data_IF_531847193589
#
_entry.id   IF_531847193589
#
_cell.length_a   1.000
_cell.length_b   1.000
_cell.length_c   1.000
_cell.angle_alpha   90.00
_cell.angle_beta   90.00
_cell.angle_gamma   90.00
#
_symmetry.space_group_name_H-M   'P 1'
#
loop_
_entity.id
_entity.type
_entity.pdbx_description
1 polymer ?
#
# COMPACT_ATOMS: atom_id res chain seq x y z
N UNK A 1 -7.68 27.72 10.22
CA UNK A 1 -7.84 26.35 10.37
C UNK A 1 -8.65 26.13 9.96
N UNK A 2 -8.64 24.74 8.68
CA UNK A 2 -9.66 24.21 8.53
C UNK A 2 -8.68 23.64 7.47
N UNK A 3 -7.91 22.55 7.74
CA UNK A 3 -6.79 21.23 6.88
C UNK A 3 -8.07 20.48 5.96
N UNK A 4 -8.33 20.58 4.70
CA UNK A 4 -9.03 19.81 4.20
C UNK A 4 -9.02 18.36 4.37
N UNK A 5 -10.52 17.33 4.84
CA UNK A 5 -10.08 16.38 5.11
C UNK A 5 -10.11 15.50 3.84
N UNK A 6 -9.12 14.12 3.73
CA UNK A 6 -9.13 13.57 2.78
C UNK A 6 -10.09 12.57 3.03
N UNK A 7 -10.19 11.93 1.73
CA UNK A 7 -11.44 10.79 1.32
C UNK A 7 -10.62 9.75 1.14
N UNK A 8 -10.99 8.97 2.56
CA UNK A 8 -10.42 7.42 2.34
C UNK A 8 -11.10 6.97 1.31
N UNK A 9 -10.01 5.62 0.62
CA UNK A 9 -10.42 5.06 -0.46
C UNK A 9 -9.46 3.48 -0.19
N UNK A 10 -10.02 3.07 0.31
CA UNK A 10 -9.96 1.40 0.21
C UNK A 10 -10.30 0.19 -0.36
N UNK A 11 -9.90 -1.32 0.22
CA UNK A 11 -10.29 -1.84 -0.14
C UNK A 11 -10.15 -2.78 -1.96
N UNK A 12 -9.12 -1.70 -2.32
CA UNK A 12 -8.58 -1.79 -3.81
C UNK A 12 -7.55 -2.91 -3.18
N UNK A 13 -6.61 -3.31 -4.95
CA UNK A 13 -5.94 -4.54 -4.68
C UNK A 13 -4.41 -3.70 -4.50
N UNK A 14 -3.80 -4.39 -4.00
CA UNK A 14 -2.26 -3.75 -3.48
C UNK A 14 -1.36 -3.61 -5.16
N UNK A 15 -1.76 -4.23 -5.97
CA UNK A 15 -1.13 -3.76 -7.40
C UNK A 15 -1.79 -2.40 -8.61
N UNK A 16 -2.93 -1.87 -7.26
CA UNK A 16 -2.93 -0.52 -7.76
C UNK A 16 -2.25 0.41 -7.60
N UNK A 17 -2.20 1.14 -8.71
CA UNK A 17 -0.50 2.44 -8.63
C UNK A 17 -1.45 3.34 -7.80
N UNK A 18 -0.52 5.10 -8.20
CA UNK A 18 -1.25 6.43 -7.75
C UNK A 18 -1.83 6.65 -8.52
N UNK A 19 -1.51 6.47 -9.80
CA UNK A 19 -2.22 6.93 -11.21
C UNK A 19 -3.21 6.38 -11.07
N UNK A 20 -4.04 5.44 -10.92
CA UNK A 20 -4.78 4.61 -11.05
C UNK A 20 -5.99 4.87 -10.05
N UNK A 21 -5.84 5.12 -9.01
CA UNK A 21 -6.51 5.92 -7.55
C UNK A 21 -6.63 7.85 -8.33
N UNK A 22 -5.29 8.51 -8.63
CA UNK A 22 -5.53 9.74 -8.98
C UNK A 22 -6.38 9.88 -10.41
N UNK A 23 -6.53 8.88 -11.19
CA UNK A 23 -7.77 9.11 -12.56
C UNK A 23 -9.04 8.78 -12.04
N UNK A 24 -9.12 7.94 -10.94
CA UNK A 24 -10.42 7.59 -10.42
C UNK A 24 -10.98 8.97 -9.72
N UNK A 25 -10.58 9.26 -9.05
CA UNK A 25 -10.99 10.61 -8.35
C UNK A 25 -11.07 12.10 -9.49
N UNK A 26 -9.93 12.20 -9.98
CA UNK A 26 -10.02 13.32 -11.08
C UNK A 26 -11.15 13.64 -11.76
N UNK A 27 -12.16 12.65 -11.91
CA UNK A 27 -12.92 12.95 -12.89
C UNK A 27 -14.55 13.36 -11.96
N UNK A 28 -14.23 13.67 -10.70
CA UNK A 28 -14.88 14.67 -9.95
C UNK A 28 -14.73 15.54 -9.39
N UNK A 29 -13.15 15.77 -9.20
CA UNK A 29 -12.72 17.16 -9.11
C UNK A 29 -11.32 16.90 -9.38
N UNK A 30 -10.35 18.04 -9.08
CA UNK A 30 -9.03 18.21 -8.93
C UNK A 30 -8.59 18.20 -7.57
N UNK A 31 -7.99 17.19 -7.60
CA UNK A 31 -6.71 16.79 -6.95
C UNK A 31 -5.94 17.29 -6.19
N UNK A 32 -5.27 17.84 -4.83
CA UNK A 32 -4.39 18.25 -4.63
C UNK A 32 -2.66 16.98 -3.84
N UNK A 33 -3.50 16.29 -3.82
CA UNK A 33 -2.45 15.19 -3.35
C UNK A 33 -2.84 13.34 -3.39
N UNK A 34 -2.56 12.37 -3.45
CA UNK A 34 -3.19 10.92 -3.22
C UNK A 34 -1.55 10.37 -1.93
N UNK A 35 -2.28 10.11 -0.99
CA UNK A 35 -0.88 9.38 -0.40
C UNK A 35 -1.47 7.65 0.18
N UNK A 36 -0.77 7.24 -0.68
CA UNK A 36 -0.94 5.35 -1.26
C UNK A 36 -0.32 5.14 0.15
N UNK A 37 -1.35 3.79 0.62
CA UNK A 37 -1.07 2.96 1.60
C UNK A 37 -0.93 1.67 1.08
N UNK A 38 -0.83 0.29 1.47
CA UNK A 38 -0.76 -0.85 1.80
C UNK A 38 -2.41 -0.97 1.24
N UNK A 39 -3.18 -1.31 0.05
CA UNK A 39 -4.34 -1.64 0.03
C UNK A 39 -5.13 -0.42 0.57
N UNK A 40 -4.61 0.75 0.80
CA UNK A 40 -6.32 2.14 0.31
C UNK A 40 -5.26 3.08 0.46
N UNK A 41 -5.44 4.23 0.42
CA UNK A 41 -5.19 5.90 0.16
C UNK A 41 -6.08 6.35 0.72
N UNK A 42 -5.00 7.85 1.03
CA UNK A 42 -5.57 9.12 1.25
C UNK A 42 -5.99 10.22 0.00
N UNK A 43 -6.53 10.45 -0.46
CA UNK A 43 -6.87 11.54 -1.74
C UNK A 43 -7.21 12.51 -0.86
N UNK A 44 -6.50 14.04 -1.35
CA UNK A 44 -6.63 15.15 -0.72
C UNK A 44 -7.47 15.63 -1.89
N UNK A 45 -9.09 16.26 -1.80
CA UNK A 45 -9.22 16.58 -3.19
C UNK A 45 -9.33 18.30 -2.46
N UNK A 46 -9.43 19.37 -3.95
CA UNK A 46 -9.11 21.00 -3.67
C UNK A 46 -10.26 21.58 -3.40
N UNK A 47 -11.46 20.58 -3.56
CA UNK A 47 -12.88 21.11 -3.10
C UNK A 47 -13.56 20.30 -2.21
N UNK A 48 -14.25 20.40 -0.92
CA UNK A 48 -14.73 19.15 -0.22
C UNK A 48 -16.06 18.99 -1.05
N UNK A 49 -16.63 19.74 -1.78
CA UNK A 49 -18.13 19.00 -2.73
C UNK A 49 -17.61 18.31 -3.71
N UNK A 50 -16.42 18.16 -4.17
CA UNK A 50 -16.09 17.24 -5.16
C UNK A 50 -15.65 15.97 -4.19
N UNK A 51 -15.13 15.81 -3.48
CA UNK A 51 -15.07 14.86 -2.29
C UNK A 51 -16.64 14.03 -2.06
N UNK A 52 -17.40 14.94 -1.75
CA UNK A 52 -18.55 14.34 -1.35
C UNK A 52 -19.11 13.82 -2.87
N UNK A 53 -19.00 14.24 -3.80
CA UNK A 53 -20.05 13.35 -5.09
C UNK A 53 -18.72 11.94 -5.37
N UNK A 54 -17.43 12.21 -5.30
CA UNK A 54 -16.56 11.06 -5.45
C UNK A 54 -16.84 10.19 -4.52
N UNK A 55 -17.08 10.34 -3.01
CA UNK A 55 -17.20 9.61 -2.00
C UNK A 55 -19.22 8.40 -2.89
N UNK A 56 -20.25 9.52 -3.01
CA UNK A 56 -20.93 8.77 -3.56
C UNK A 56 -21.15 8.12 -4.72
N UNK A 57 -19.49 8.61 -5.88
CA UNK A 57 -19.65 7.63 -7.06
C UNK A 57 -18.81 6.59 -6.74
N UNK A 58 -17.97 6.77 -6.13
CA UNK A 58 -16.71 5.37 -5.87
C UNK A 58 -16.95 4.41 -4.57
N UNK A 59 -18.00 4.72 -3.94
CA UNK A 59 -17.91 3.56 -2.60
C UNK A 59 -18.76 2.39 -3.21
N UNK A 60 -18.22 1.29 -2.48
CA UNK A 60 -19.07 -0.24 -3.56
C UNK A 60 -18.59 -0.28 -5.33
N UNK A 61 -17.88 0.65 -5.59
CA UNK A 61 -17.65 0.67 -7.08
C UNK A 61 -16.82 -0.54 -7.22
N UNK A 62 -16.85 -1.21 -7.99
CA UNK A 62 -15.51 -2.24 -8.71
C UNK A 62 -14.64 -1.80 -9.10
N UNK A 63 -13.19 -2.17 -8.72
CA UNK A 63 -12.26 -1.49 -9.02
C UNK A 63 -11.43 -2.75 -9.22
N UNK A 64 -10.19 -2.59 -10.15
CA UNK A 64 -9.33 -3.75 -10.57
C UNK A 64 -9.04 -4.83 -11.38
N UNK A 65 -8.43 -5.77 -11.39
CA UNK A 65 -8.14 -6.81 -11.94
C UNK A 65 -9.62 -7.82 -11.80
N UNK A 66 -9.29 -8.06 -9.92
CA UNK A 66 -10.45 -9.35 -8.99
C UNK A 66 -11.53 -8.32 -8.88
N UNK A 67 -12.16 -6.55 -9.57
CA UNK A 67 -13.35 -6.51 -9.44
C UNK A 67 -13.58 -6.36 -7.89
N UNK A 68 -12.78 -5.98 -6.91
CA UNK A 68 -13.15 -5.77 -5.79
C UNK A 68 -13.99 -4.27 -5.53
N UNK A 69 -14.94 -4.16 -4.59
CA UNK A 69 -15.20 -3.33 -4.07
C UNK A 69 -15.17 -2.58 -3.69
N UNK A 70 -14.41 -1.17 -4.23
CA UNK A 70 -14.18 0.23 -3.06
C UNK A 70 -15.16 -0.15 -1.46
N UNK A 71 -14.19 0.47 -1.07
CA UNK A 71 -14.87 1.52 0.27
C UNK A 71 -14.51 3.20 0.15
N UNK A 72 -15.36 3.76 -0.16
CA UNK A 72 -14.40 5.35 -0.12
C UNK A 72 -15.46 6.11 0.99
N UNK A 73 -15.02 7.01 1.89
CA UNK A 73 -15.47 7.48 2.75
C UNK A 73 -14.49 8.64 3.14
N UNK A 74 -15.51 9.92 3.66
CA UNK A 74 -14.42 11.18 4.35
C UNK A 74 -13.42 10.64 5.60
N UNK A 75 -12.13 10.44 5.58
CA UNK A 75 -11.12 10.01 6.31
C UNK A 75 -11.65 10.24 7.61
N UNK A 76 -11.78 9.64 8.60
CA UNK A 76 -12.04 9.76 10.04
C UNK A 76 -10.74 10.09 10.47
N UNK A 77 -10.31 11.34 11.04
CA UNK A 77 -9.19 11.80 12.03
C UNK A 77 -8.87 10.52 13.31
N UNK A 78 -8.86 9.25 13.45
CA UNK A 78 -8.74 8.38 14.50
C UNK A 78 -7.87 7.60 13.94
N UNK A 79 -7.08 6.84 15.05
CA UNK A 79 -5.88 5.50 15.08
C UNK A 79 -6.93 4.64 15.11
N UNK A 80 -7.71 4.65 14.68
CA UNK A 80 -8.61 3.06 13.90
C UNK A 80 -7.96 2.33 12.71
N UNK A 81 -7.59 3.07 12.06
CA UNK A 81 -7.69 2.81 10.51
C UNK A 81 -5.77 2.04 10.86
N UNK A 82 -5.21 3.34 11.32
CA UNK A 82 -3.98 2.83 11.84
C UNK A 82 -4.16 1.11 12.70
N UNK A 83 -4.98 1.01 13.91
CA UNK A 83 -5.04 -0.34 14.87
C UNK A 83 -5.66 -1.31 13.85
N UNK A 84 -6.66 -1.32 12.78
CA UNK A 84 -6.92 -2.05 11.72
C UNK A 84 -5.65 -2.87 10.85
N UNK A 85 -4.84 -2.13 10.51
CA UNK A 85 -3.48 -2.46 10.06
C UNK A 85 -2.69 -3.02 10.58
N UNK A 86 -2.42 -3.00 12.17
CA UNK A 86 -1.51 -3.41 12.88
C UNK A 86 -2.70 -4.70 13.52
N UNK A 87 -3.49 -5.04 13.23
CA UNK A 87 -4.01 -6.18 13.65
C UNK A 87 -4.04 -7.09 12.65
N UNK A 88 -4.13 -6.42 11.02
CA UNK A 88 -4.30 -7.43 9.87
C UNK A 88 -2.45 -8.28 9.72
N UNK A 89 -1.72 -6.99 10.71
CA UNK A 89 -0.21 -7.16 10.38
C UNK A 89 0.14 -8.71 11.20
N UNK A 90 -0.90 -8.60 12.48
CA UNK A 90 -0.61 -9.39 13.71
C UNK A 90 -1.30 -10.76 13.23
N UNK A 91 -1.92 -10.85 12.63
CA UNK A 91 -3.17 -11.96 12.85
C UNK A 91 -2.83 -13.04 10.96
N UNK A 92 -1.14 -11.91 10.18
CA UNK A 92 -0.97 -12.46 9.10
C UNK A 92 -0.01 -13.96 9.48
N UNK A 93 -0.44 -15.05 9.26
CA UNK A 93 0.08 -16.17 9.92
C UNK A 93 1.61 -15.97 8.82
N UNK A 94 2.89 -16.91 10.24
CA UNK A 94 4.34 -17.31 9.14
C UNK A 94 4.02 -17.66 8.10
N UNK A 95 4.68 -17.24 7.35
CA UNK A 95 4.50 -17.54 5.82
C UNK A 95 6.26 -17.74 5.06
N UNK A 96 7.11 -18.83 4.18
CA UNK A 96 8.03 -18.82 3.44
C UNK A 96 8.11 -17.39 3.29
N UNK A 97 6.83 -16.60 2.16
CA UNK A 97 7.20 -15.63 1.40
C UNK A 97 6.49 -14.21 2.74
N UNK A 98 7.91 -13.15 2.39
CA UNK A 98 7.38 -11.87 2.67
C UNK A 98 6.64 -11.00 1.35
N UNK A 99 6.36 -9.76 2.13
CA UNK A 99 5.60 -9.20 1.19
C UNK A 99 6.20 -8.13 1.61
N UNK A 100 6.97 -7.04 0.46
CA UNK A 100 7.58 -6.21 0.18
C UNK A 100 6.78 -5.14 -0.43
N UNK A 101 7.16 -4.30 0.39
CA UNK A 101 6.10 -2.28 -0.30
C UNK A 101 6.61 -1.64 0.25
N UNK A 102 6.52 -0.14 -0.72
CA UNK A 102 6.72 0.52 -0.27
C UNK A 102 8.53 1.07 -0.64
N UNK A 103 9.10 0.43 -1.66
CA UNK A 103 10.24 0.41 -2.38
C UNK A 103 9.48 1.30 -3.83
N UNK A 104 11.10 2.07 -4.68
CA UNK A 104 10.37 2.89 -5.79
C UNK A 104 10.54 1.35 -6.71
N UNK A 105 9.66 1.41 -7.26
CA UNK A 105 9.39 0.03 -8.45
C UNK A 105 10.03 0.37 -9.28
N UNK A 106 10.20 1.69 -9.56
CA UNK A 106 10.90 2.19 -11.52
C UNK A 106 12.76 1.82 -10.85
N UNK A 107 12.85 2.10 -9.92
CA UNK A 107 14.46 2.20 -9.71
C UNK A 107 15.01 0.72 -9.36
N UNK A 108 14.18 0.37 -8.10
CA UNK A 108 14.59 -1.09 -7.54
C UNK A 108 14.37 -2.30 -8.12
N UNK A 109 15.16 -3.52 -8.82
CA UNK A 109 15.73 -4.42 -9.29
C UNK A 109 15.40 -5.53 -8.32
N UNK A 110 14.79 -6.38 -8.59
CA UNK A 110 14.85 -8.28 -7.91
C UNK A 110 16.48 -8.27 -7.31
N UNK A 111 17.41 -7.83 -8.21
CA UNK A 111 18.79 -8.25 -7.71
C UNK A 111 18.91 -6.85 -6.23
N UNK A 112 18.33 -5.98 -6.38
CA UNK A 112 18.74 -5.21 -5.19
C UNK A 112 17.79 -5.96 -3.86
N UNK A 113 16.88 -6.60 -4.08
CA UNK A 113 15.77 -7.14 -3.33
C UNK A 113 16.91 -8.54 -2.64
N UNK A 114 17.30 -9.39 -3.66
CA UNK A 114 18.07 -10.27 -3.32
C UNK A 114 19.25 -9.70 -2.21
N UNK A 115 19.78 -8.93 -2.75
CA UNK A 115 20.80 -8.48 -1.59
C UNK A 115 20.26 -7.85 -0.58
N UNK A 116 19.83 -7.19 -0.28
CA UNK A 116 19.30 -7.16 0.70
C UNK A 116 18.35 -8.10 1.62
N UNK A 117 18.10 -9.23 1.00
CA UNK A 117 17.36 -10.36 1.82
C UNK A 117 18.39 -11.82 2.27
N UNK A 118 19.34 -11.79 1.15
CA UNK A 118 20.45 -12.57 1.41
C UNK A 118 21.00 -12.34 2.42
N UNK A 119 21.12 -11.55 3.28
CA UNK A 119 21.94 -12.04 4.89
C UNK A 119 21.22 -12.93 6.08
N UNK A 120 19.55 -13.09 5.77
CA UNK A 120 18.73 -13.91 6.27
C UNK A 120 18.64 -14.94 5.87
N UNK A 121 19.03 -15.54 4.84
CA UNK A 121 18.49 -16.70 4.35
C UNK A 121 18.93 -17.24 2.71
N UNK A 122 18.35 -18.24 2.37
CA UNK A 122 18.81 -18.51 0.99
C UNK A 122 17.42 -17.94 0.61
N UNK A 123 16.84 -17.44 -0.58
CA UNK A 123 16.05 -16.91 -1.22
C UNK A 123 15.85 -17.88 -2.21
N UNK A 124 14.17 -18.51 -2.58
CA UNK A 124 13.71 -19.24 -3.60
C UNK A 124 13.42 -18.47 -4.26
N UNK A 125 12.91 -17.49 -4.30
CA UNK A 125 12.01 -16.91 -5.25
C UNK A 125 12.05 -15.26 -5.20
N UNK A 126 12.42 -13.90 -5.67
CA UNK A 126 12.34 -13.19 -5.80
C UNK A 126 11.73 -12.41 -7.07
N UNK A 127 10.23 -11.82 -6.66
CA UNK A 127 9.57 -11.39 -7.72
C UNK A 127 9.26 -10.36 -7.25
N UNK A 128 9.51 -8.53 -8.06
CA UNK A 128 8.85 -7.54 -8.27
C UNK A 128 7.47 -7.26 -9.26
N UNK A 129 6.00 -7.25 -8.53
CA UNK A 129 5.47 -6.57 -9.12
C UNK A 129 5.03 -4.53 -9.07
N UNK A 130 4.26 -4.01 -9.88
CA UNK A 130 3.64 -2.72 -9.99
C UNK A 130 4.12 -2.41 -9.02
N UNK A 131 3.82 -2.65 -7.72
CA UNK A 131 4.06 -1.03 -6.28
C UNK A 131 4.92 -2.15 -5.13
N UNK A 132 4.93 -3.36 -5.33
CA UNK A 132 5.08 -4.46 -4.63
C UNK A 132 6.31 -5.75 -5.07
N UNK A 133 6.46 -6.58 -4.18
CA UNK A 133 7.51 -7.81 -4.42
C UNK A 133 7.35 -8.76 -3.28
N UNK A 134 6.92 -9.82 -3.63
CA UNK A 134 7.02 -11.18 -3.07
C UNK A 134 8.67 -11.87 -3.18
N UNK A 135 9.25 -11.50 -1.81
CA UNK A 135 10.62 -12.69 -1.33
C UNK A 135 10.03 -13.91 -0.29
N UNK A 136 10.64 -15.02 -1.24
CA UNK A 136 10.49 -16.19 -0.76
C UNK A 136 11.64 -17.03 -0.63
N UNK A 137 11.70 -16.81 0.96
CA UNK A 137 12.68 -17.52 1.69
C UNK A 137 12.43 -19.47 1.44
N UNK A 138 13.52 -20.29 1.88
CA UNK A 138 13.50 -21.47 2.07
C UNK A 138 12.94 -22.21 3.19
N UNK A 139 12.57 -21.50 4.03
CA UNK A 139 12.42 -22.03 5.33
C UNK A 139 11.45 -20.40 6.11
N UNK A 140 10.96 -21.23 7.01
CA UNK A 140 9.66 -19.81 7.68
C UNK A 140 10.66 -18.81 9.06
N UNK A 141 11.86 -20.27 9.29
CA UNK A 141 12.45 -19.06 10.07
C UNK A 141 13.39 -18.00 9.28
N UNK A 142 14.04 -18.06 8.57
CA UNK A 142 14.96 -17.24 7.48
C UNK A 142 14.02 -16.15 7.22
N UNK A 143 12.41 -16.30 6.78
CA UNK A 143 11.51 -15.42 6.58
C UNK A 143 11.04 -14.40 7.70
N UNK A 144 10.91 -15.06 9.28
CA UNK A 144 10.37 -14.19 10.31
C UNK A 144 11.91 -13.77 10.65
N UNK A 145 13.19 -13.81 10.62
CA UNK A 145 14.28 -13.02 11.04
C UNK A 145 14.15 -12.09 9.99
N UNK A 146 14.06 -12.22 8.50
CA UNK A 146 14.23 -10.93 7.79
C UNK A 146 13.23 -10.41 8.41
N UNK A 147 11.68 -10.76 8.69
CA UNK A 147 10.72 -9.79 8.95
C UNK A 147 11.16 -8.84 10.28
N UNK A 148 12.02 -9.52 11.27
CA UNK A 148 11.80 -8.84 12.36
C UNK A 148 13.03 -7.99 12.26
N UNK A 149 13.82 -7.74 11.17
CA UNK A 149 15.23 -7.29 10.88
C UNK A 149 14.46 -5.77 9.92
N UNK A 150 13.36 -6.49 9.07
CA UNK A 150 13.24 -5.38 8.59
C UNK A 150 12.23 -4.42 8.41
N UNK A 151 11.17 -4.73 8.82
CA UNK A 151 10.26 -4.15 9.46
C UNK A 151 10.31 -3.10 10.09
N UNK A 152 10.23 -2.06 9.75
CA UNK A 152 10.72 -0.86 10.28
C UNK A 152 12.01 -0.16 9.70
N UNK A 153 13.19 -0.90 8.78
CA UNK A 153 14.37 -0.04 8.55
C UNK A 153 14.08 -0.09 6.88
N UNK A 154 14.71 0.96 6.46
CA UNK A 154 14.59 1.85 5.11
C UNK A 154 15.36 0.85 3.90
N UNK A 155 15.22 0.63 3.17
CA UNK A 155 15.94 0.13 1.94
C UNK A 155 16.68 1.19 1.06
N UNK A 156 17.73 0.82 1.13
CA UNK A 156 18.65 2.03 0.85
C UNK A 156 18.38 2.34 -0.35
N UNK A 157 17.91 3.90 -0.34
CA UNK A 157 17.92 4.89 -1.45
C UNK A 157 16.17 5.07 -1.31
N UNK A 158 15.32 4.65 -1.06
CA UNK A 158 13.89 5.04 -1.19
C UNK A 158 13.43 6.27 -0.31
N UNK A 159 13.10 7.56 -0.15
CA UNK A 159 13.12 8.64 0.39
C UNK A 159 11.65 8.83 0.82
N UNK A 160 10.38 8.13 1.06
CA UNK A 160 9.57 7.93 1.35
C UNK A 160 8.83 6.88 2.10
N UNK A 161 8.35 6.23 3.05
CA UNK A 161 8.62 5.26 4.18
C UNK A 161 6.85 4.73 4.06
N UNK A 162 7.18 3.05 4.37
CA UNK A 162 5.51 2.63 4.53
C UNK A 162 3.96 2.73 4.78
#
# INVERSE_FOLDING_TARGET
MGGDRPVFCGNFEYDASVREIERLFDRYGSLDRVDMKTGFAFVYMRDSRDGDDAIRGLDGREFGNRRRRLRVEWAKMDGEVRRREDLRRRQMKPATTLFVVNFDADRTRERDLEKHFEPFGRLKRVQIKRNYAFVQFENVDQAADALKSVNGTHLPGAHHTC
#
